data_IF_181492945952
#
_entry.id   IF_181492945952
#
_cell.length_a   1.000
_cell.length_b   1.000
_cell.length_c   1.000
_cell.angle_alpha   90.00
_cell.angle_beta   90.00
_cell.angle_gamma   90.00
#
_symmetry.space_group_name_H-M   'P 1'
#
loop_
_entity.id
_entity.type
_entity.pdbx_description
1 polymer ?
#
# COMPACT_ATOMS: atom_id res chain seq x y z
N UNK A 1 -29.22 10.13 7.37
CA UNK A 1 -27.81 9.25 6.84
C UNK A 1 -27.97 8.26 8.02
N UNK A 2 -27.19 6.93 7.36
CA UNK A 2 -27.23 5.75 8.08
C UNK A 2 -26.38 4.72 7.57
N UNK A 3 -25.67 4.07 8.70
CA UNK A 3 -24.76 3.35 8.01
C UNK A 3 -25.54 1.92 7.80
N UNK A 4 -24.93 1.08 6.92
CA UNK A 4 -25.50 0.09 6.01
C UNK A 4 -24.81 -1.90 6.17
N UNK A 5 -23.43 -1.30 6.72
CA UNK A 5 -22.78 -2.42 6.17
C UNK A 5 -21.49 -2.47 7.54
N UNK A 6 -21.47 -3.71 8.38
CA UNK A 6 -20.35 -3.78 8.81
C UNK A 6 -19.61 -5.34 8.79
N UNK A 7 -18.09 -5.04 8.53
CA UNK A 7 -17.52 -6.06 8.66
C UNK A 7 -16.46 -6.61 9.18
N UNK A 8 -15.94 -7.41 9.59
CA UNK A 8 -14.59 -7.70 10.49
C UNK A 8 -13.36 -8.58 9.24
N UNK A 9 -12.69 -8.28 10.10
CA UNK A 9 -11.39 -8.52 9.44
C UNK A 9 -10.48 -7.63 8.30
N UNK A 10 -10.89 -5.97 8.51
CA UNK A 10 -9.91 -5.00 8.09
C UNK A 10 -9.09 -4.71 8.59
N UNK A 11 -7.92 -4.04 8.29
CA UNK A 11 -6.65 -3.60 9.17
C UNK A 11 -7.00 -2.92 9.96
N UNK A 12 -6.29 -3.18 10.77
CA UNK A 12 -5.73 -2.74 12.32
C UNK A 12 -5.15 -1.34 12.86
N UNK A 13 -5.62 -0.15 11.85
CA UNK A 13 -4.70 1.29 11.52
C UNK A 13 -5.11 2.15 11.50
N UNK A 14 -4.61 3.40 12.12
CA UNK A 14 -4.33 4.09 11.79
C UNK A 14 -3.99 5.34 10.77
N UNK A 15 -4.38 6.86 10.35
CA UNK A 15 -3.98 7.36 9.73
C UNK A 15 -2.90 6.65 8.29
N UNK A 16 -3.98 5.73 7.88
CA UNK A 16 -3.64 5.11 6.75
C UNK A 16 -4.68 5.96 5.58
N UNK A 17 -4.43 5.82 4.19
CA UNK A 17 -4.90 6.19 2.93
C UNK A 17 -5.48 5.33 2.11
N UNK A 18 -6.49 5.30 2.01
CA UNK A 18 -7.80 4.68 0.63
C UNK A 18 -8.14 4.98 -0.32
N UNK A 19 -8.23 4.55 -1.30
CA UNK A 19 -8.72 4.88 -2.80
C UNK A 19 -9.72 3.92 -3.10
N UNK A 20 -10.73 4.17 -4.01
CA UNK A 20 -11.34 3.11 -5.26
C UNK A 20 -10.40 2.91 -6.00
N UNK A 21 -10.46 1.77 -6.30
CA UNK A 21 -9.73 1.24 -7.85
C UNK A 21 -10.53 0.48 -8.40
N UNK A 22 -11.17 0.27 -9.87
CA UNK A 22 -12.25 -0.95 -10.24
C UNK A 22 -12.83 -1.68 -9.70
N UNK A 23 -14.02 -0.62 -8.84
CA UNK A 23 -15.14 -1.49 -7.90
C UNK A 23 -13.88 -2.28 -6.85
N UNK A 24 -12.89 -1.95 -6.13
CA UNK A 24 -11.58 -2.37 -4.95
C UNK A 24 -11.76 -1.25 -4.41
N UNK A 25 -11.86 -1.12 -2.96
CA UNK A 25 -11.05 -0.55 -2.37
C UNK A 25 -9.38 -0.83 -1.93
N UNK A 26 -8.66 -0.03 -1.70
CA UNK A 26 -7.29 -0.35 -1.38
C UNK A 26 -6.94 0.83 -0.44
N UNK A 27 -6.13 0.56 0.28
CA UNK A 27 -6.00 0.81 1.72
C UNK A 27 -4.28 0.50 1.99
N UNK A 28 -3.88 1.63 2.09
CA UNK A 28 -2.34 1.72 2.04
C UNK A 28 -1.63 1.85 3.67
N UNK A 29 -0.97 1.53 3.90
CA UNK A 29 0.41 1.71 5.12
C UNK A 29 -0.82 2.34 6.56
N UNK A 30 -0.32 3.04 7.11
CA UNK A 30 -0.67 3.02 8.50
C UNK A 30 -0.15 2.68 9.60
N UNK A 31 -0.70 3.17 11.02
CA UNK A 31 0.03 2.59 12.35
C UNK A 31 -0.84 1.99 13.07
N UNK A 32 -0.42 0.90 13.48
CA UNK A 32 -1.01 0.13 14.52
C UNK A 32 0.04 -0.43 16.22
N UNK A 33 -0.69 0.54 17.34
CA UNK A 33 -0.14 0.17 18.20
C UNK A 33 -0.08 -1.76 18.52
N UNK A 34 1.05 -1.85 18.74
CA UNK A 34 1.38 -3.26 18.64
C UNK A 34 1.48 -4.25 17.69
N UNK A 35 1.69 -4.07 16.74
CA UNK A 35 2.81 -4.76 15.76
C UNK A 35 3.97 -3.98 15.83
N UNK A 36 4.97 -4.92 15.31
CA UNK A 36 6.44 -5.10 15.35
C UNK A 36 6.29 -4.21 13.76
N UNK A 37 6.49 -2.90 13.56
CA UNK A 37 7.16 -1.74 12.53
C UNK A 37 8.63 -2.45 12.87
N UNK A 38 9.45 -3.25 11.51
CA UNK A 38 10.67 -2.27 10.71
C UNK A 38 10.34 -2.11 9.92
N UNK A 39 10.52 -0.29 10.21
CA UNK A 39 10.77 0.90 9.30
C UNK A 39 11.27 0.67 8.12
N UNK A 40 11.65 -0.12 7.92
CA UNK A 40 12.38 -0.34 6.64
C UNK A 40 11.60 -1.56 5.76
N UNK A 41 10.25 -1.95 6.22
CA UNK A 41 9.75 -2.85 5.73
C UNK A 41 8.78 -2.03 4.50
N UNK A 42 8.03 -2.97 3.55
CA UNK A 42 7.55 -1.77 2.61
C UNK A 42 5.84 -1.54 2.82
N UNK A 43 5.47 -0.74 2.82
CA UNK A 43 4.30 -0.31 2.63
C UNK A 43 3.08 -1.12 2.56
N UNK A 44 2.35 -1.73 3.44
CA UNK A 44 1.01 -2.92 3.60
C UNK A 44 -0.35 -2.21 2.39
N UNK A 45 -0.48 -3.01 1.73
CA UNK A 45 -1.70 -2.49 0.65
C UNK A 45 -2.68 -4.05 0.95
N UNK A 46 -3.86 -3.39 1.28
CA UNK A 46 -5.20 -4.48 1.81
C UNK A 46 -5.95 -3.67 0.90
N UNK A 47 -7.01 -4.88 0.39
CA UNK A 47 -8.02 -4.42 -0.51
C UNK A 47 -9.44 -5.34 -0.22
N UNK A 48 -10.47 -4.28 -0.20
CA UNK A 48 -12.17 -4.66 -0.16
C UNK A 48 -12.27 -4.87 -1.35
N UNK A 49 -12.80 -6.16 -1.29
CA UNK A 49 -13.83 -6.45 -2.36
C UNK A 49 -15.34 -6.22 -2.26
N UNK A 50 -15.71 -4.58 -2.67
CA UNK A 50 -17.22 -4.40 -2.29
C UNK A 50 -18.42 -4.85 -2.71
N UNK A 51 -18.67 -5.78 -3.93
CA UNK A 51 -19.50 -6.95 -3.97
C UNK A 51 -19.42 -7.71 -2.73
N UNK A 52 -18.34 -8.25 -2.15
CA UNK A 52 -18.50 -9.39 -0.96
C UNK A 52 -18.11 -8.51 0.26
N UNK A 53 -17.30 -7.80 0.07
CA UNK A 53 -16.96 -7.42 1.40
C UNK A 53 -16.40 -7.94 2.32
N UNK A 54 -15.23 -8.47 1.44
CA UNK A 54 -14.18 -9.34 1.90
C UNK A 54 -12.94 -8.61 1.88
N UNK A 55 -11.94 -8.21 2.89
CA UNK A 55 -10.61 -7.93 3.12
C UNK A 55 -9.74 -8.92 2.92
N UNK A 56 -8.69 -8.67 2.23
CA UNK A 56 -7.31 -9.26 2.07
C UNK A 56 -6.00 -8.52 2.12
N UNK A 57 -5.16 -9.17 2.38
CA UNK A 57 -3.81 -8.07 2.03
C UNK A 57 -3.35 -9.13 0.79
N UNK A 58 -2.43 -7.68 0.27
CA UNK A 58 -2.00 -8.11 -0.65
C UNK A 58 -0.42 -8.43 -0.47
N UNK A 59 0.01 -9.64 -1.67
CA UNK A 59 1.34 -10.17 -1.25
C UNK A 59 2.34 -9.23 -2.17
N UNK A 60 2.69 -7.89 -1.82
CA UNK A 60 3.39 -7.34 -3.04
C UNK A 60 5.02 -7.21 -2.55
N UNK A 61 5.79 -8.01 -3.84
CA UNK A 61 6.96 -8.41 -3.41
C UNK A 61 8.12 -7.62 -3.55
N UNK A 62 8.63 -7.30 -2.57
CA UNK A 62 9.71 -6.66 -2.72
C UNK A 62 11.12 -6.74 -3.02
N UNK A 63 11.36 -7.91 -3.69
CA UNK A 63 12.51 -8.31 -4.19
C UNK A 63 12.58 -8.02 -5.74
N UNK A 64 11.74 -7.34 -6.46
CA UNK A 64 11.30 -7.48 -7.75
C UNK A 64 10.85 -6.33 -8.42
N UNK A 65 10.98 -5.19 -7.45
CA UNK A 65 11.15 -3.50 -8.18
C UNK A 65 12.34 -2.89 -7.44
N UNK A 66 13.28 -3.06 -8.06
CA UNK A 66 15.13 -2.16 -8.05
C UNK A 66 15.02 -1.55 -9.26
N UNK A 67 15.14 -0.50 -9.13
CA UNK A 67 15.94 0.48 -10.13
C UNK A 67 17.47 0.55 -10.16
N UNK A 68 18.11 -0.73 -11.15
CA UNK A 68 20.25 -0.11 -10.72
C UNK A 68 20.02 0.72 -11.50
N UNK A 69 20.87 2.18 -11.18
CA UNK A 69 21.55 3.25 -11.42
C UNK A 69 22.42 2.93 -12.46
N UNK A 70 22.64 3.99 -12.91
CA UNK A 70 24.17 3.97 -14.00
C UNK A 70 25.48 3.83 -13.14
N UNK A 71 25.32 4.00 -11.93
CA UNK A 71 26.39 3.58 -10.57
C UNK A 71 26.76 1.71 -10.30
N UNK A 72 25.90 1.51 -10.86
CA UNK A 72 25.55 -0.07 -10.15
C UNK A 72 24.55 -0.59 -9.27
N UNK A 73 24.07 0.84 -7.96
CA UNK A 73 23.39 0.85 -7.44
C UNK A 73 21.85 0.19 -7.34
N UNK A 74 21.70 -0.56 -6.62
CA UNK A 74 20.02 -1.49 -6.82
C UNK A 74 19.18 -0.33 -5.29
N UNK A 75 18.57 0.04 -6.17
CA UNK A 75 17.49 1.46 -4.90
C UNK A 75 15.79 0.38 -5.10
N UNK A 76 15.32 0.10 -3.98
CA UNK A 76 14.02 -0.21 -3.93
C UNK A 76 13.18 0.62 -4.44
N UNK A 77 11.97 0.10 -5.30
CA UNK A 77 10.78 1.29 -5.69
C UNK A 77 9.93 1.97 -4.60
N UNK A 78 10.22 0.23 -3.71
CA UNK A 78 8.95 0.14 -3.02
C UNK A 78 8.80 1.67 -1.35
N UNK A 79 8.09 2.36 -1.65
CA UNK A 79 7.40 3.38 -0.55
C UNK A 79 7.54 2.08 0.84
N UNK A 80 8.30 2.78 1.83
CA UNK A 80 8.39 2.41 2.99
C UNK A 80 7.35 2.67 4.19
N UNK A 81 6.94 1.40 4.87
CA UNK A 81 5.83 1.34 5.66
C UNK A 81 5.52 2.73 6.43
N UNK A 82 4.62 3.67 6.21
CA UNK A 82 4.55 4.78 6.68
C UNK A 82 3.38 5.27 6.89
N UNK A 83 2.68 5.83 7.84
CA UNK A 83 1.29 6.74 8.09
C UNK A 83 1.31 8.03 8.09
N UNK A 84 -0.06 8.96 8.20
CA UNK A 84 -0.31 10.33 7.30
C UNK A 84 0.42 10.36 6.16
N UNK A 85 0.18 10.04 5.32
CA UNK A 85 0.69 10.11 4.13
C UNK A 85 -0.79 9.90 3.14
N UNK A 86 -1.14 10.49 2.13
CA UNK A 86 -1.77 10.87 1.04
C UNK A 86 -1.57 9.70 -0.12
N UNK A 87 -2.94 9.78 -0.46
CA UNK A 87 -3.07 8.47 -1.97
C UNK A 87 -4.05 8.93 -2.29
N UNK A 88 -3.84 9.56 -4.20
CA UNK A 88 -5.14 9.77 -4.86
C UNK A 88 -5.55 8.72 -6.01
N UNK A 89 -6.18 8.73 -6.72
CA UNK A 89 -6.97 7.75 -8.05
C UNK A 89 -6.87 8.56 -8.91
N UNK A 90 -6.37 8.22 -10.17
CA UNK A 90 -6.07 8.79 -11.39
C UNK A 90 -5.34 7.90 -12.23
N UNK A 91 -6.48 8.04 -13.42
CA UNK A 91 -6.09 7.19 -14.99
C UNK A 91 -5.90 5.64 -14.03
N UNK A 92 -6.40 4.83 -13.36
CA UNK A 92 -6.67 3.36 -12.84
C UNK A 92 -5.70 2.87 -11.83
N UNK A 93 -4.97 4.29 -11.34
CA UNK A 93 -3.65 4.28 -10.67
C UNK A 93 -3.97 4.66 -9.46
N UNK A 94 -3.00 4.12 -8.46
CA UNK A 94 -2.83 4.93 -6.93
C UNK A 94 -2.00 5.96 -6.97
N UNK A 95 -1.83 7.40 -6.86
CA UNK A 95 -0.43 7.62 -6.60
C UNK A 95 -0.48 8.45 -4.85
N UNK A 96 0.63 7.95 -4.61
CA UNK A 96 1.35 7.84 -3.03
C UNK A 96 2.38 8.60 -2.48
N UNK A 97 2.01 9.55 -1.67
CA UNK A 97 3.02 10.58 -1.16
C UNK A 97 2.99 11.08 -0.23
N UNK A 98 4.52 11.67 0.73
CA UNK A 98 4.18 12.63 2.44
C UNK A 98 4.03 10.79 3.18
N UNK A 99 3.59 11.43 4.19
CA UNK A 99 3.46 10.39 5.67
C UNK A 99 5.22 9.92 5.91
N UNK A 100 5.46 9.44 7.06
CA UNK A 100 6.20 8.99 7.73
C UNK A 100 6.42 8.20 8.61
N UNK A 101 7.38 7.45 9.25
CA UNK A 101 8.03 6.94 10.25
C UNK A 101 9.20 7.23 11.17
N UNK A 102 9.17 6.54 12.24
CA UNK A 102 10.52 6.94 13.62
C UNK A 102 11.41 6.60 12.56
N UNK A 103 11.69 5.93 11.90
CA UNK A 103 13.25 5.54 11.29
C UNK A 103 13.38 6.56 10.13
N UNK A 104 12.83 7.06 8.79
CA UNK A 104 13.03 7.54 7.86
C UNK A 104 12.33 8.76 7.79
N UNK A 105 11.47 9.42 9.11
CA UNK A 105 11.20 10.58 9.01
C UNK A 105 10.52 11.07 7.60
N UNK A 106 10.12 12.25 7.69
CA UNK A 106 8.89 12.62 5.98
C UNK A 106 9.82 12.02 4.83
N UNK A 107 9.01 11.79 4.45
CA UNK A 107 9.26 11.14 2.55
C UNK A 107 8.82 12.56 1.69
N UNK A 108 9.54 13.25 0.82
CA UNK A 108 9.12 13.98 -0.50
C UNK A 108 8.80 12.78 -1.84
N UNK A 109 8.96 11.46 -1.59
CA UNK A 109 9.15 10.86 -2.43
C UNK A 109 7.25 10.65 -3.14
N UNK A 110 7.20 10.62 -4.27
CA UNK A 110 5.64 9.81 -4.96
C UNK A 110 6.15 8.55 -5.23
N UNK A 111 4.93 7.51 -5.48
CA UNK A 111 4.71 6.22 -5.72
C UNK A 111 3.86 6.20 -6.36
N UNK A 112 3.69 5.25 -6.96
CA UNK A 112 2.58 4.69 -8.18
C UNK A 112 2.13 3.70 -8.50
N UNK A 113 1.05 3.42 -7.82
CA UNK A 113 0.73 1.70 -7.61
C UNK A 113 -0.68 1.58 -8.79
N UNK A 114 -0.11 0.40 -9.20
CA UNK A 114 -0.41 0.04 -10.88
C UNK A 114 -1.48 -1.77 -10.35
N UNK A 115 -2.83 -1.55 -10.26
CA UNK A 115 -3.44 -2.88 -9.66
C UNK A 115 -3.51 -3.64 -10.93
N UNK A 116 -2.97 -3.26 -12.62
CA UNK A 116 -3.36 -4.03 -13.61
C UNK A 116 -2.08 -5.03 -13.82
N UNK A 117 -0.76 -4.15 -13.55
CA UNK A 117 0.75 -4.58 -13.45
C UNK A 117 0.98 -5.84 -12.20
N UNK A 118 0.18 -7.02 -13.23
CA UNK A 118 0.71 -8.77 -12.03
C UNK A 118 2.14 -8.95 -12.44
N UNK A 119 2.07 -8.92 -11.16
CA UNK A 119 4.14 -9.54 -10.87
C UNK A 119 3.67 -11.37 -11.14
N UNK A 120 4.66 -11.25 -12.31
CA UNK A 120 4.54 -12.82 -13.04
C UNK A 120 4.37 -14.05 -11.95
N UNK A 121 4.18 -13.59 -10.48
CA UNK A 121 4.17 -14.59 -9.24
C UNK A 121 3.01 -15.10 -8.72
N UNK A 122 1.91 -14.40 -8.79
CA UNK A 122 0.88 -14.75 -8.66
C UNK A 122 -0.21 -15.92 -9.84
N UNK A 123 0.55 -16.39 -10.65
CA UNK A 123 0.11 -17.53 -11.61
C UNK A 123 0.91 -18.89 -10.74
N UNK A 124 0.40 -19.07 -9.90
CA UNK A 124 0.48 -20.89 -9.49
C UNK A 124 -0.64 -21.54 -9.60
N UNK A 125 -0.21 -22.70 -9.79
CA UNK A 125 -0.99 -24.12 -10.84
C UNK A 125 -2.26 -23.99 -9.91
#
# INVERSE_FOLDING_TARGET
MYWTVKVDGGPKRVNHAAVELNGLIYSFGGYCSGEIYEGNEPIDVHVLDTETYRWRKLNVCCEKITETDSSGSTRSLMPYQRYGHTVVAYEGKAYLWGGRNDEHGASAQMHVFDPEKIHKGDQIS
#
